data_IF_267838198592
#
_entry.id   IF_267838198592
#
_cell.length_a   1.000
_cell.length_b   1.000
_cell.length_c   1.000
_cell.angle_alpha   90.00
_cell.angle_beta   90.00
_cell.angle_gamma   90.00
#
_symmetry.space_group_name_H-M   'P 1'
#
loop_
_entity.id
_entity.type
_entity.pdbx_description
1 polymer ?
#
# COMPACT_ATOMS: atom_id res chain seq x y z
N UNK A 1 -7.39 26.57 -32.81
CA UNK A 1 -8.06 26.33 -31.93
C UNK A 1 -8.02 25.42 -30.81
N UNK A 2 -7.21 24.99 -30.17
CA UNK A 2 -7.29 23.77 -28.99
C UNK A 2 -8.30 23.53 -28.33
N UNK A 3 -8.88 22.51 -28.42
CA UNK A 3 -10.26 21.95 -27.40
C UNK A 3 -9.54 21.72 -26.12
N UNK A 4 -11.00 22.77 -25.15
CA UNK A 4 -11.11 22.67 -23.62
C UNK A 4 -10.47 21.56 -23.23
N UNK A 5 -9.71 21.10 -22.36
CA UNK A 5 -9.04 20.28 -21.26
C UNK A 5 -9.99 20.88 -19.71
N UNK A 6 -11.26 20.30 -19.34
CA UNK A 6 -12.30 20.83 -18.47
C UNK A 6 -11.47 20.60 -17.04
N UNK A 7 -11.13 21.47 -16.52
CA UNK A 7 -10.11 21.08 -15.08
C UNK A 7 -11.20 20.35 -14.06
N UNK A 8 -11.09 19.29 -13.96
CA UNK A 8 -11.85 18.37 -13.40
C UNK A 8 -11.61 18.99 -11.73
N UNK A 9 -12.42 19.33 -10.91
CA UNK A 9 -12.41 19.94 -9.11
C UNK A 9 -12.68 18.80 -8.70
N UNK A 10 -11.52 18.18 -7.79
CA UNK A 10 -11.64 16.76 -7.00
C UNK A 10 -11.46 17.36 -5.43
N UNK A 11 -12.04 18.54 -5.37
CA UNK A 11 -12.46 18.70 -3.67
C UNK A 11 -14.00 18.69 -3.46
N UNK A 12 -14.34 17.55 -3.13
CA UNK A 12 -15.30 16.70 -3.07
C UNK A 12 -15.81 17.11 -1.15
N UNK A 13 -14.85 17.98 -0.62
CA UNK A 13 -15.09 18.40 0.95
C UNK A 13 -14.95 19.87 1.06
N UNK A 14 -16.34 20.49 1.27
CA UNK A 14 -16.81 20.88 2.16
C UNK A 14 -18.23 22.02 2.25
N UNK A 15 -19.45 21.28 2.05
CA UNK A 15 -20.71 21.64 2.07
C UNK A 15 -21.02 21.80 3.56
N UNK A 16 -20.98 22.95 4.01
CA UNK A 16 -21.53 23.08 5.44
C UNK A 16 -23.16 22.96 5.04
N UNK A 17 -23.62 22.19 5.54
CA UNK A 17 -24.60 21.84 6.27
C UNK A 17 -25.12 21.29 7.26
N UNK A 18 -24.69 21.58 8.69
CA UNK A 18 -24.56 21.03 9.79
C UNK A 18 -26.02 20.29 10.04
N UNK A 19 -26.02 19.13 10.64
CA UNK A 19 -26.77 18.25 11.77
C UNK A 19 -27.82 18.10 11.87
N UNK A 20 -28.71 17.24 11.17
CA UNK A 20 -29.63 16.48 11.47
C UNK A 20 -29.94 14.83 11.02
N UNK A 21 -28.64 14.34 10.80
CA UNK A 21 -28.65 12.88 10.25
C UNK A 21 -27.64 11.80 11.03
N UNK A 22 -27.15 12.53 12.24
CA UNK A 22 -26.78 11.61 13.55
C UNK A 22 -27.24 10.80 14.09
N UNK A 23 -28.23 10.57 13.99
CA UNK A 23 -29.48 9.44 14.41
C UNK A 23 -29.58 8.23 13.92
N UNK A 24 -29.26 8.53 12.37
CA UNK A 24 -29.57 7.44 11.32
C UNK A 24 -28.37 6.35 11.42
N UNK A 25 -27.16 7.51 11.43
CA UNK A 25 -25.94 6.57 11.34
C UNK A 25 -25.34 5.22 12.36
N UNK A 26 -26.06 5.00 13.18
CA UNK A 26 -25.96 4.13 14.35
C UNK A 26 -26.68 2.88 14.04
N UNK A 27 -27.08 2.81 12.73
CA UNK A 27 -27.99 1.48 12.68
C UNK A 27 -27.09 0.87 11.14
N UNK A 28 -26.57 1.80 10.09
CA UNK A 28 -25.27 1.63 8.74
C UNK A 28 -24.24 0.93 9.60
N UNK A 29 -23.44 1.47 10.60
CA UNK A 29 -22.45 1.40 11.13
C UNK A 29 -21.67 -0.33 11.37
N UNK A 30 -23.00 -0.72 11.46
CA UNK A 30 -23.26 -2.09 11.77
C UNK A 30 -23.18 -2.93 10.29
N UNK A 31 -23.29 -2.54 9.07
CA UNK A 31 -23.34 -3.28 8.36
C UNK A 31 -22.00 -2.40 7.54
N UNK A 32 -22.16 -1.90 7.52
CA UNK A 32 -20.38 -1.41 6.91
C UNK A 32 -19.06 -2.44 7.65
N UNK A 33 -18.92 -2.59 8.62
CA UNK A 33 -18.12 -3.53 9.53
C UNK A 33 -17.65 -4.56 9.01
N UNK A 34 -19.33 -5.45 8.45
CA UNK A 34 -19.20 -6.61 7.75
C UNK A 34 -18.85 -6.00 6.40
N UNK A 35 -19.12 -5.43 5.61
CA UNK A 35 -18.67 -5.34 4.18
C UNK A 35 -17.16 -4.82 4.15
N UNK A 36 -16.58 -4.22 5.06
CA UNK A 36 -15.17 -4.07 5.29
C UNK A 36 -14.24 -4.77 5.68
N UNK A 37 -14.78 -6.28 5.99
CA UNK A 37 -13.98 -7.66 6.51
C UNK A 37 -13.80 -8.25 5.25
N UNK A 38 -14.62 -8.52 4.59
CA UNK A 38 -14.36 -9.42 2.79
C UNK A 38 -12.97 -9.39 2.03
N UNK A 39 -12.70 -7.54 2.43
CA UNK A 39 -11.71 -7.07 1.92
C UNK A 39 -9.82 -7.44 2.39
N UNK A 40 -9.89 -7.46 3.90
CA UNK A 40 -9.12 -7.73 4.37
C UNK A 40 -8.41 -9.26 4.13
N UNK A 41 -7.69 -8.96 3.47
CA UNK A 41 -6.62 -10.16 3.51
C UNK A 41 -5.51 -9.79 4.35
N UNK A 42 -5.08 -9.81 5.71
CA UNK A 42 -3.94 -9.83 6.51
C UNK A 42 -2.70 -10.09 5.78
N UNK A 43 -2.10 -9.00 5.41
CA UNK A 43 -0.86 -9.69 5.19
C UNK A 43 -0.17 -10.52 5.72
N UNK A 44 0.18 -11.46 5.46
CA UNK A 44 0.68 -12.90 6.29
C UNK A 44 1.87 -11.51 7.37
N UNK A 45 2.17 -12.01 8.13
CA UNK A 45 3.34 -12.26 9.06
C UNK A 45 4.69 -12.63 8.67
N UNK A 46 4.67 -12.61 7.48
CA UNK A 46 5.63 -13.99 6.94
C UNK A 46 6.78 -13.06 7.59
N UNK A 47 7.67 -14.49 7.88
CA UNK A 47 9.43 -13.66 8.50
C UNK A 47 9.83 -13.60 6.76
N UNK A 48 11.04 -12.40 7.31
CA UNK A 48 11.57 -11.80 6.47
C UNK A 48 12.62 -11.15 6.34
N UNK A 49 13.87 -11.75 5.63
CA UNK A 49 14.85 -11.17 6.04
C UNK A 49 15.55 -9.53 4.95
N UNK A 50 15.56 -8.43 5.54
CA UNK A 50 16.17 -6.87 4.91
C UNK A 50 17.76 -7.63 4.91
N UNK A 51 17.69 -7.16 3.41
CA UNK A 51 19.10 -7.25 2.96
C UNK A 51 19.65 -6.20 2.26
N UNK A 52 20.55 -5.27 2.66
CA UNK A 52 21.18 -4.09 2.30
C UNK A 52 21.47 -3.95 1.07
N UNK A 53 21.67 -3.31 0.03
CA UNK A 53 22.45 -3.64 -1.09
C UNK A 53 23.04 -2.14 -1.68
N UNK A 54 22.94 -1.02 -1.11
CA UNK A 54 22.93 0.13 -1.70
C UNK A 54 23.95 0.42 -0.45
N UNK A 55 24.48 1.99 -0.07
CA UNK A 55 24.90 2.45 1.27
C UNK A 55 23.70 3.44 1.90
N UNK A 56 22.34 3.28 1.29
CA UNK A 56 21.01 3.99 1.86
C UNK A 56 20.63 3.15 3.14
N UNK A 57 20.84 3.05 4.09
CA UNK A 57 20.16 2.13 5.20
C UNK A 57 18.88 2.05 5.14
N UNK A 58 17.62 3.31 4.30
CA UNK A 58 16.62 3.09 4.40
C UNK A 58 16.01 2.25 3.14
N UNK A 59 17.31 2.16 2.27
CA UNK A 59 16.74 1.15 0.94
C UNK A 59 16.91 -0.32 1.07
N UNK A 60 16.82 -0.81 2.44
CA UNK A 60 16.96 -2.31 1.98
C UNK A 60 15.75 -2.87 1.47
N UNK A 61 15.90 -4.08 0.93
CA UNK A 61 14.47 -5.18 0.44
C UNK A 61 14.57 -6.14 1.47
N UNK A 62 13.22 -6.19 1.24
CA UNK A 62 12.78 -7.34 2.25
C UNK A 62 12.60 -8.59 1.24
N UNK A 63 13.04 -9.78 1.69
CA UNK A 63 12.89 -11.20 1.59
C UNK A 63 12.50 -12.04 1.58
N UNK A 64 11.39 -12.83 1.47
CA UNK A 64 10.47 -13.82 2.47
C UNK A 64 11.81 -15.26 2.73
N UNK A 65 11.79 -15.41 3.58
CA UNK A 65 12.64 -16.27 4.16
C UNK A 65 12.07 -17.72 3.84
N UNK A 66 10.82 -17.90 3.51
CA UNK A 66 9.95 -18.99 3.36
C UNK A 66 10.48 -19.35 1.47
N UNK A 67 10.95 -18.27 1.05
CA UNK A 67 11.43 -19.38 -0.69
C UNK A 67 12.94 -20.21 -0.22
N UNK A 68 12.33 -20.84 -1.35
CA UNK A 68 13.76 -21.96 -1.44
C UNK A 68 15.27 -21.45 -1.65
N UNK A 69 15.88 -21.99 -0.60
CA UNK A 69 17.52 -21.81 -0.94
C UNK A 69 17.96 -21.33 -1.78
N UNK A 70 18.08 -21.78 -2.84
CA UNK A 70 18.46 -21.27 -4.17
C UNK A 70 18.35 -20.34 -4.98
N UNK A 71 16.84 -20.42 -4.77
CA UNK A 71 16.09 -19.02 -5.17
C UNK A 71 16.55 -17.66 -4.08
N UNK A 72 16.20 -17.56 -3.58
CA UNK A 72 16.54 -16.67 -1.99
C UNK A 72 18.24 -15.99 -2.87
N UNK A 73 19.34 -17.03 -3.17
CA UNK A 73 20.89 -16.70 -3.47
C UNK A 73 20.75 -16.17 -4.47
N UNK A 74 20.17 -16.96 -5.68
CA UNK A 74 20.52 -16.15 -7.23
C UNK A 74 19.19 -14.83 -6.71
N UNK A 75 18.03 -14.61 -6.45
CA UNK A 75 17.73 -13.63 -6.43
C UNK A 75 18.81 -12.69 -5.63
N UNK A 76 18.89 -12.83 -4.45
CA UNK A 76 20.36 -11.89 -3.72
C UNK A 76 21.56 -11.72 -4.33
N UNK A 77 21.71 -12.13 -5.49
CA UNK A 77 23.24 -12.14 -6.53
C UNK A 77 22.88 -10.92 -7.32
N UNK A 78 21.10 -11.17 -8.01
CA UNK A 78 20.63 -10.40 -8.77
C UNK A 78 20.44 -9.18 -8.60
N UNK A 79 20.16 -8.61 -6.91
CA UNK A 79 19.96 -7.40 -6.70
C UNK A 79 21.03 -7.05 -6.35
N UNK A 80 22.05 -7.30 -5.97
CA UNK A 80 23.25 -6.98 -5.68
C UNK A 80 24.47 -6.46 -7.28
N UNK A 81 23.99 -7.04 -8.08
CA UNK A 81 24.61 -6.58 -9.56
C UNK A 81 23.73 -5.32 -10.20
N UNK A 82 22.47 -5.30 -9.60
CA UNK A 82 21.62 -4.16 -9.65
C UNK A 82 21.72 -3.18 -8.56
N UNK A 83 22.59 -2.96 -7.54
CA UNK A 83 22.44 -2.12 -6.77
C UNK A 83 22.41 -0.64 -6.76
N UNK A 84 22.90 0.18 -7.86
CA UNK A 84 22.78 1.44 -8.62
C UNK A 84 21.82 1.44 -8.83
N UNK A 85 21.04 0.49 -9.41
CA UNK A 85 19.25 1.00 -9.95
C UNK A 85 18.72 1.44 -8.77
N UNK A 86 19.58 0.97 -7.29
CA UNK A 86 18.96 1.69 -6.53
C UNK A 86 19.51 2.61 -5.41
N UNK A 87 20.84 3.25 -6.02
CA UNK A 87 21.45 3.68 -5.46
C UNK A 87 20.70 5.70 -5.08
#
# INVERSE_FOLDING_TARGET
>A
PAPNVSSVDLDSRYSKKENKEKKKMRKEKKESDEATKENYRPIPNGEFELVQFGEDPGRGVKIDTRLPDLARKQLKACLRENADLFA
#
